data_IF_665013962414
#
_entry.id   IF_665013962414
#
_cell.length_a   1.000
_cell.length_b   1.000
_cell.length_c   1.000
_cell.angle_alpha   90.00
_cell.angle_beta   90.00
_cell.angle_gamma   90.00
#
_symmetry.space_group_name_H-M   'P 1'
#
loop_
_entity.id
_entity.type
_entity.pdbx_description
1 polymer ?
#
# COMPACT_ATOMS: atom_id res chain seq x y z
N UNK A 1 29.60 59.70 -20.48
CA UNK A 1 30.31 58.18 -19.85
C UNK A 1 29.19 57.67 -18.86
N UNK A 2 28.51 57.08 -19.00
CA UNK A 2 27.65 55.97 -18.14
C UNK A 2 28.37 54.69 -17.89
N UNK A 3 28.29 54.59 -16.67
CA UNK A 3 28.87 53.13 -16.18
C UNK A 3 28.24 51.98 -16.21
N UNK A 4 28.34 51.13 -16.67
CA UNK A 4 27.10 50.02 -16.16
C UNK A 4 27.82 49.15 -15.14
N UNK A 5 27.44 49.17 -13.78
CA UNK A 5 27.70 48.28 -13.02
C UNK A 5 26.83 46.55 -13.12
N UNK A 6 27.98 45.28 -13.58
CA UNK A 6 27.63 44.09 -13.77
C UNK A 6 27.56 43.73 -12.03
N UNK A 7 26.38 43.50 -11.92
CA UNK A 7 26.00 42.57 -10.53
C UNK A 7 25.96 41.13 -10.88
N UNK A 8 27.48 40.74 -9.27
CA UNK A 8 27.22 39.10 -9.86
C UNK A 8 26.56 38.68 -8.89
N UNK A 9 25.69 38.14 -9.39
CA UNK A 9 24.71 37.02 -8.62
C UNK A 9 25.78 35.88 -8.00
N UNK A 10 26.47 35.73 -6.94
CA UNK A 10 26.82 34.57 -6.36
C UNK A 10 25.47 33.59 -5.97
N UNK A 11 25.35 32.55 -6.62
CA UNK A 11 24.64 31.54 -6.15
C UNK A 11 25.33 30.83 -4.89
N UNK A 12 25.19 31.23 -3.88
CA UNK A 12 25.74 29.95 -2.48
C UNK A 12 24.71 28.38 -2.86
N UNK A 13 25.75 27.53 -3.26
CA UNK A 13 25.40 26.34 -3.42
C UNK A 13 25.22 25.98 -1.66
N UNK A 14 24.02 26.08 -1.41
CA UNK A 14 23.79 25.18 0.11
C UNK A 14 24.12 23.90 -0.16
N UNK A 15 25.51 23.55 0.53
CA UNK A 15 26.52 22.58 0.98
C UNK A 15 25.47 21.76 1.78
N UNK A 16 24.92 20.80 1.77
CA UNK A 16 24.01 19.91 2.58
C UNK A 16 25.50 19.35 3.61
N UNK A 17 25.62 19.46 4.94
CA UNK A 17 26.69 18.77 6.10
C UNK A 17 26.70 17.22 5.11
N UNK A 18 27.70 16.95 5.56
CA UNK A 18 28.46 15.50 5.02
C UNK A 18 27.54 14.44 6.13
N UNK A 19 26.26 14.15 6.31
CA UNK A 19 25.67 13.22 6.84
C UNK A 19 26.52 12.27 6.80
N UNK A 20 27.52 11.39 7.65
CA UNK A 20 27.91 10.35 8.19
C UNK A 20 26.98 9.44 7.76
N UNK A 21 27.08 8.99 6.70
CA UNK A 21 26.00 7.60 6.32
C UNK A 21 26.57 6.49 7.21
N UNK A 22 26.27 6.20 8.33
CA UNK A 22 26.15 5.05 9.32
C UNK A 22 26.14 3.88 8.26
N UNK A 23 26.42 3.18 8.46
CA UNK A 23 26.38 1.85 7.79
C UNK A 23 26.04 1.03 6.03
N UNK A 24 26.77 1.48 5.28
CA UNK A 24 26.90 1.04 4.35
C UNK A 24 26.86 -0.54 3.75
N UNK A 25 26.02 -0.92 2.88
CA UNK A 25 26.18 -2.45 2.36
C UNK A 25 24.90 -3.36 3.22
N UNK A 26 25.42 -4.34 3.74
CA UNK A 26 24.04 -5.17 4.41
C UNK A 26 24.52 -5.24 5.98
N UNK A 27 23.08 -4.99 6.31
CA UNK A 27 23.10 -4.94 7.79
C UNK A 27 21.81 -5.63 8.13
N UNK A 28 22.38 -6.43 9.62
CA UNK A 28 21.35 -7.23 9.96
C UNK A 28 21.13 -6.77 11.42
N UNK A 29 19.58 -7.19 11.73
CA UNK A 29 19.13 -6.77 13.18
C UNK A 29 19.40 -5.77 13.75
N UNK A 30 19.21 -4.67 12.88
CA UNK A 30 18.86 -3.22 12.94
C UNK A 30 17.51 -2.38 13.34
N UNK A 31 17.87 -1.63 14.67
CA UNK A 31 16.63 -1.40 14.89
C UNK A 31 16.40 -0.18 14.67
N UNK A 32 15.16 0.29 14.40
CA UNK A 32 14.93 1.65 14.03
C UNK A 32 13.64 2.41 14.96
N UNK A 33 14.29 3.75 15.21
CA UNK A 33 13.98 4.43 16.68
C UNK A 33 12.75 5.10 16.46
N UNK A 34 12.65 5.34 14.95
CA UNK A 34 11.65 6.67 14.75
C UNK A 34 10.40 5.33 13.99
N UNK A 35 8.61 5.90 15.24
CA UNK A 35 8.17 5.51 15.31
C UNK A 35 6.91 6.04 13.63
N UNK A 36 6.20 5.62 12.92
CA UNK A 36 5.68 5.83 11.99
C UNK A 36 4.42 6.53 12.42
N UNK A 37 3.92 7.63 12.71
CA UNK A 37 2.58 8.22 12.79
C UNK A 37 1.39 7.43 12.53
N UNK A 38 1.50 6.94 11.14
CA UNK A 38 0.71 6.16 10.09
C UNK A 38 0.24 4.80 10.87
N UNK A 39 1.16 3.96 11.64
CA UNK A 39 1.26 2.96 11.79
C UNK A 39 0.03 2.66 13.30
N UNK A 40 -0.40 3.59 13.82
CA UNK A 40 -1.76 3.14 14.14
C UNK A 40 -3.34 2.11 14.28
N UNK A 41 -3.14 1.97 15.54
CA UNK A 41 -4.42 0.80 14.91
C UNK A 41 -5.83 1.37 14.43
N UNK A 42 -6.11 2.43 14.84
CA UNK A 42 -7.47 2.95 14.56
C UNK A 42 -7.11 4.02 13.07
N UNK A 43 -6.06 4.19 12.69
CA UNK A 43 -5.67 4.80 11.35
C UNK A 43 -5.61 3.53 10.13
N UNK A 44 -5.04 2.71 10.95
CA UNK A 44 -4.83 1.71 9.77
C UNK A 44 -6.62 0.76 9.68
N UNK A 45 -7.21 0.72 10.55
CA UNK A 45 -8.45 0.90 10.48
C UNK A 45 -9.37 1.36 9.73
N UNK A 46 -9.12 2.64 9.84
CA UNK A 46 -10.12 3.53 8.92
C UNK A 46 -9.48 3.29 7.50
N UNK A 47 -8.35 2.69 7.67
CA UNK A 47 -7.82 2.67 5.88
C UNK A 47 -8.24 1.35 5.22
N UNK A 48 -8.37 0.44 5.95
CA UNK A 48 -8.36 -1.10 5.53
C UNK A 48 -10.01 -1.85 6.29
N UNK A 49 -10.49 -1.15 6.48
CA UNK A 49 -11.72 -2.23 6.83
C UNK A 49 -13.33 -0.97 6.25
N UNK A 50 -14.52 -1.71 5.35
CA UNK A 50 -15.26 -1.35 5.10
C UNK A 50 -15.91 -0.21 5.61
N UNK A 51 -16.73 1.01 5.47
CA UNK A 51 -17.26 1.95 5.81
C UNK A 51 -18.22 1.34 7.38
N UNK A 52 -18.97 0.60 7.20
CA UNK A 52 -19.84 0.19 7.98
C UNK A 52 -19.27 -0.46 9.18
N UNK A 53 -18.59 -1.07 8.70
CA UNK A 53 -17.52 -2.26 9.82
C UNK A 53 -16.68 -0.76 10.46
N UNK A 54 -15.95 -0.02 10.50
CA UNK A 54 -15.24 0.96 10.59
C UNK A 54 -15.67 1.66 11.47
N UNK A 55 -17.59 2.72 10.99
CA UNK A 55 -18.15 2.77 11.94
C UNK A 55 -19.19 2.33 12.94
N UNK A 56 -19.10 0.78 13.34
CA UNK A 56 -19.35 0.01 13.66
C UNK A 56 -18.66 0.37 14.61
N UNK A 57 -17.68 -0.22 14.92
CA UNK A 57 -15.51 -0.40 15.65
C UNK A 57 -15.94 1.08 16.35
N UNK A 58 -16.16 1.71 15.53
CA UNK A 58 -15.98 3.29 16.65
C UNK A 58 -17.45 3.53 17.58
N UNK A 59 -18.61 3.35 17.06
CA UNK A 59 -19.58 3.39 18.09
C UNK A 59 -19.27 2.38 19.22
N UNK A 60 -18.66 0.97 18.94
CA UNK A 60 -18.67 0.21 19.98
C UNK A 60 -17.44 0.57 21.23
N UNK A 61 -16.52 1.00 20.63
CA UNK A 61 -15.16 1.64 21.36
C UNK A 61 -16.21 2.59 22.06
N UNK A 62 -17.01 3.92 21.65
CA UNK A 62 -17.23 5.47 21.91
C UNK A 62 -18.16 4.70 23.49
N UNK A 63 -19.17 4.13 23.05
CA UNK A 63 -20.30 3.36 23.83
C UNK A 63 -19.96 2.31 25.02
N UNK A 64 -18.71 1.36 24.41
CA UNK A 64 -18.20 0.27 26.17
C UNK A 64 -17.01 1.76 27.16
N UNK A 65 -16.69 2.88 26.52
CA UNK A 65 -15.65 3.91 26.98
C UNK A 65 -14.59 3.19 27.36
N UNK A 66 -14.05 2.27 25.95
CA UNK A 66 -12.83 1.85 25.63
C UNK A 66 -12.08 3.04 24.51
N UNK A 67 -11.32 2.26 24.29
CA UNK A 67 -10.08 2.98 22.89
C UNK A 67 -9.67 1.85 22.33
N UNK A 68 -9.47 2.16 20.93
CA UNK A 68 -9.33 0.52 20.00
C UNK A 68 -7.95 0.70 20.64
N UNK A 69 -7.54 -0.85 20.83
CA UNK A 69 -6.41 -0.73 21.54
C UNK A 69 -5.35 -0.35 20.70
N UNK A 70 -3.78 0.04 20.72
CA UNK A 70 -3.19 -0.01 19.81
C UNK A 70 -1.69 -1.04 19.45
N UNK A 71 -1.34 -0.89 18.77
CA UNK A 71 -0.91 -2.01 17.88
C UNK A 71 0.35 -2.65 19.12
N UNK A 72 0.13 -3.86 19.24
CA UNK A 72 1.38 -4.27 20.00
C UNK A 72 2.73 -4.73 19.79
N UNK A 73 3.07 -4.10 18.53
CA UNK A 73 4.63 -3.89 17.89
C UNK A 73 4.98 -2.53 18.68
N UNK A 74 6.17 -3.04 19.53
CA UNK A 74 7.28 -2.31 20.23
C UNK A 74 8.35 -1.91 19.00
N UNK A 75 8.29 -0.93 18.77
CA UNK A 75 9.34 -0.77 17.75
C UNK A 75 10.67 -0.16 18.10
N UNK A 76 11.31 -0.39 19.55
CA UNK A 76 12.41 -0.66 20.50
C UNK A 76 12.73 -2.02 20.35
N UNK A 77 11.68 -3.04 20.34
CA UNK A 77 11.75 -4.47 19.93
C UNK A 77 12.04 -4.63 18.74
N UNK A 78 11.70 -4.04 17.80
CA UNK A 78 11.20 -4.54 16.09
C UNK A 78 13.08 -4.42 15.77
N UNK A 79 12.97 -5.50 14.69
CA UNK A 79 14.48 -5.78 14.18
C UNK A 79 14.31 -5.86 12.64
N UNK A 80 15.23 -5.39 11.88
CA UNK A 80 15.20 -5.12 10.54
C UNK A 80 16.49 -5.39 9.70
N UNK A 81 16.20 -6.38 8.65
CA UNK A 81 17.43 -6.25 7.80
C UNK A 81 17.59 -5.47 7.18
N UNK A 82 18.77 -4.78 6.72
CA UNK A 82 18.75 -3.99 5.42
C UNK A 82 20.11 -3.67 5.20
N UNK A 83 19.80 -3.38 3.77
CA UNK A 83 20.99 -2.99 3.10
C UNK A 83 20.79 -1.53 2.31
N UNK A 84 22.03 -1.01 2.58
CA UNK A 84 22.25 0.28 2.02
C UNK A 84 23.23 0.47 1.32
N UNK A 85 22.92 1.10 -0.17
CA UNK A 85 23.93 1.23 -1.48
C UNK A 85 25.25 1.93 -0.72
N UNK A 86 26.58 1.31 -1.07
CA UNK A 86 28.01 1.88 -1.07
C UNK A 86 27.63 3.36 -1.71
N UNK A 87 27.15 3.34 -2.73
CA UNK A 87 27.11 5.08 -3.48
C UNK A 87 26.38 5.58 -2.81
N UNK A 88 26.98 7.40 -2.57
CA UNK A 88 26.15 8.13 -1.92
C UNK A 88 25.03 8.26 -2.48
N UNK A 89 24.41 9.16 -1.85
CA UNK A 89 22.39 9.22 -2.31
C UNK A 89 22.57 9.99 -3.84
N UNK A 90 21.38 9.79 -4.48
CA UNK A 90 21.27 10.24 -5.76
C UNK A 90 20.68 11.93 -5.65
N UNK A 91 20.87 12.88 -6.22
CA UNK A 91 20.13 13.97 -5.88
C UNK A 91 19.23 14.57 -5.05
N UNK A 92 18.19 13.57 -5.56
CA UNK A 92 17.08 13.22 -4.75
C UNK A 92 17.01 12.73 -3.55
N UNK A 93 17.76 11.76 -3.60
CA UNK A 93 17.71 10.76 -2.32
C UNK A 93 17.98 9.58 -2.56
N UNK A 94 18.27 8.66 -2.23
CA UNK A 94 17.91 7.24 -2.26
C UNK A 94 16.18 6.92 -2.16
N UNK A 95 16.13 5.67 -3.33
CA UNK A 95 15.00 5.23 -3.52
C UNK A 95 15.06 3.94 -2.24
N UNK A 96 13.58 3.09 -1.73
CA UNK A 96 13.54 2.59 -0.59
C UNK A 96 12.56 1.59 -1.36
N UNK A 97 12.78 0.51 -1.05
CA UNK A 97 12.16 -0.80 -1.31
C UNK A 97 11.53 -1.67 0.34
N UNK A 98 10.59 -1.81 0.68
CA UNK A 98 10.17 -2.02 2.02
C UNK A 98 9.82 -3.53 1.52
N UNK A 99 10.33 -4.63 1.80
CA UNK A 99 9.66 -6.04 1.52
C UNK A 99 9.24 -6.72 2.86
N UNK A 100 8.12 -7.30 2.80
CA UNK A 100 7.33 -8.02 3.42
C UNK A 100 7.32 -9.52 3.48
N UNK A 101 7.88 -10.50 4.52
CA UNK A 101 8.54 -11.40 3.66
C UNK A 101 7.75 -12.60 3.88
N UNK A 102 7.20 -14.05 3.86
CA UNK A 102 6.57 -14.60 4.11
C UNK A 102 6.73 -15.55 5.54
N UNK A 103 8.20 -15.52 6.00
CA UNK A 103 9.01 -16.15 6.73
C UNK A 103 9.23 -14.72 8.04
N UNK A 104 9.59 -15.20 8.98
CA UNK A 104 9.97 -14.14 10.43
C UNK A 104 11.74 -13.54 10.02
N UNK A 105 12.45 -13.77 9.09
CA UNK A 105 13.40 -13.88 8.89
C UNK A 105 13.81 -13.67 7.43
N UNK A 106 13.57 -12.81 6.94
CA UNK A 106 14.33 -12.68 5.27
C UNK A 106 14.95 -11.42 5.24
N UNK A 107 16.48 -11.92 4.19
CA UNK A 107 17.09 -11.22 3.54
C UNK A 107 17.01 -11.15 2.34
N UNK A 108 17.59 -9.97 2.01
CA UNK A 108 17.30 -10.03 0.42
C UNK A 108 18.35 -10.95 -0.15
N UNK A 109 17.84 -11.63 -1.15
CA UNK A 109 19.04 -12.34 -2.08
C UNK A 109 20.29 -11.70 -2.39
N UNK A 110 21.07 -12.36 -2.30
CA UNK A 110 22.50 -11.61 -2.83
C UNK A 110 22.86 -11.85 -4.11
N UNK A 111 21.76 -11.89 -5.44
CA UNK A 111 21.57 -12.00 -6.73
C UNK A 111 20.94 -10.68 -7.06
N UNK A 112 20.28 -9.61 -5.83
CA UNK A 112 19.51 -8.41 -6.33
C UNK A 112 20.54 -7.15 -5.75
N UNK A 113 21.69 -7.35 -5.16
CA UNK A 113 22.42 -6.13 -4.48
C UNK A 113 23.00 -5.75 -5.64
N UNK A 114 23.30 -6.39 -6.72
CA UNK A 114 24.03 -5.29 -7.97
C UNK A 114 22.68 -3.96 -8.42
N UNK A 115 21.16 -4.85 -8.47
CA UNK A 115 20.24 -3.69 -8.97
C UNK A 115 20.17 -3.15 -8.10
N UNK A 116 19.90 -3.46 -6.70
CA UNK A 116 19.86 -2.57 -5.95
C UNK A 116 20.60 -1.05 -5.61
N UNK A 117 21.85 -1.30 -5.61
CA UNK A 117 23.28 -0.64 -6.01
C UNK A 117 22.91 0.30 -7.19
N UNK A 118 22.68 -0.43 -8.29
CA UNK A 118 22.55 0.72 -9.39
C UNK A 118 21.68 1.75 -9.78
N UNK A 119 20.22 1.54 -8.65
CA UNK A 119 18.88 1.93 -8.68
C UNK A 119 19.13 3.05 -7.14
N UNK A 120 20.73 3.20 -6.46
CA UNK A 120 20.42 3.87 -5.38
C UNK A 120 19.39 3.34 -4.65
N UNK A 121 19.01 2.21 -4.42
CA UNK A 121 18.04 1.73 -3.55
C UNK A 121 18.03 0.98 -2.43
N UNK A 122 17.76 1.60 -0.95
CA UNK A 122 17.91 0.88 0.18
C UNK A 122 16.46 -0.26 0.06
N UNK A 123 17.34 -1.04 0.75
CA UNK A 123 16.15 -2.39 0.83
C UNK A 123 15.70 -2.57 2.75
N UNK A 124 14.96 -2.72 2.85
CA UNK A 124 14.32 -2.92 4.46
C UNK A 124 13.37 -4.72 4.45
N UNK A 125 13.49 -4.87 5.25
CA UNK A 125 12.79 -6.07 5.72
C UNK A 125 12.51 -6.44 6.85
N UNK A 126 11.33 -6.22 7.68
CA UNK A 126 11.11 -6.49 9.00
C UNK A 126 11.39 -7.92 9.27
N UNK A 127 11.80 -8.16 10.35
CA UNK A 127 12.04 -9.59 10.97
C UNK A 127 10.49 -10.03 11.79
N UNK A 128 10.21 -10.69 11.97
CA UNK A 128 8.68 -11.68 12.48
C UNK A 128 8.07 -10.98 12.42
N UNK A 129 7.50 -10.87 10.82
CA UNK A 129 6.58 -10.42 9.81
C UNK A 129 5.74 -11.92 8.88
N UNK A 130 6.11 -13.20 9.12
CA UNK A 130 6.25 -14.10 8.23
C UNK A 130 4.48 -14.46 8.10
N UNK A 131 4.00 -15.19 7.99
CA UNK A 131 2.78 -15.47 7.60
C UNK A 131 2.08 -15.79 8.82
N UNK A 132 2.59 -16.24 9.93
CA UNK A 132 2.04 -16.67 10.64
C UNK A 132 1.31 -15.08 11.77
N UNK A 133 1.89 -14.45 11.60
CA UNK A 133 2.03 -13.06 11.84
C UNK A 133 0.79 -12.16 11.47
N UNK A 134 0.23 -11.52 12.44
CA UNK A 134 -1.26 -11.07 11.85
C UNK A 134 -0.82 -9.69 11.32
N UNK A 135 -1.76 -9.55 10.42
CA UNK A 135 -2.01 -8.37 9.01
C UNK A 135 -2.06 -6.86 9.69
N UNK A 136 -3.03 -6.52 10.40
CA UNK A 136 -3.07 -5.53 10.86
C UNK A 136 -2.75 -4.93 12.04
N UNK A 137 -2.07 -6.00 13.01
CA UNK A 137 -1.43 -5.58 13.99
C UNK A 137 0.16 -5.92 14.57
N UNK A 138 0.69 -6.46 13.43
CA UNK A 138 1.88 -6.41 13.00
C UNK A 138 2.58 -6.08 11.65
N UNK A 139 2.19 -6.90 10.60
CA UNK A 139 2.68 -7.01 9.55
C UNK A 139 2.66 -5.41 8.73
N UNK A 140 1.31 -5.06 8.74
CA UNK A 140 1.26 -4.01 8.03
C UNK A 140 2.15 -2.90 8.98
N UNK A 141 2.28 -2.46 10.22
CA UNK A 141 2.83 -1.75 11.06
C UNK A 141 4.09 -1.88 10.98
N UNK A 142 4.81 -3.01 11.05
CA UNK A 142 5.98 -3.16 10.59
C UNK A 142 6.54 -2.35 9.10
N UNK A 143 5.98 -2.95 8.39
CA UNK A 143 5.97 -2.11 6.81
C UNK A 143 6.38 -0.37 7.05
N UNK A 144 5.01 0.21 7.75
CA UNK A 144 5.42 1.22 7.88
C UNK A 144 6.04 1.98 8.59
N UNK A 145 6.59 1.39 9.73
CA UNK A 145 7.79 1.57 10.64
C UNK A 145 8.83 1.83 9.63
N UNK A 146 9.18 0.31 8.85
CA UNK A 146 10.65 0.43 8.20
C UNK A 146 10.65 2.00 6.89
N UNK A 147 9.52 2.05 6.23
CA UNK A 147 9.31 2.95 5.67
C UNK A 147 9.73 4.50 6.24
N UNK A 148 9.36 4.73 7.46
CA UNK A 148 9.20 5.73 8.12
C UNK A 148 10.71 5.77 9.21
N UNK A 149 10.84 4.58 9.58
CA UNK A 149 12.65 4.67 10.01
C UNK A 149 13.86 4.90 9.41
N UNK A 150 13.57 4.51 8.10
CA UNK A 150 14.32 4.48 7.19
C UNK A 150 14.31 5.88 6.32
N UNK A 151 13.45 6.25 6.20
CA UNK A 151 13.22 8.14 5.70
C UNK A 151 13.67 9.35 6.91
N UNK A 152 13.54 8.85 7.90
CA UNK A 152 14.78 9.60 9.31
C UNK A 152 15.93 9.13 9.43
N UNK A 153 16.35 8.17 9.14
CA UNK A 153 17.67 8.04 8.95
C UNK A 153 18.73 8.19 7.94
N UNK A 154 18.20 8.05 6.27
CA UNK A 154 18.81 8.78 5.79
C UNK A 154 17.85 9.35 4.65
N UNK A 155 18.49 10.19 3.31
CA UNK A 155 18.03 11.11 2.70
C UNK A 155 17.47 9.84 1.70
N UNK A 156 16.14 9.95 1.71
CA UNK A 156 14.94 8.95 0.44
C UNK A 156 13.77 9.87 0.04
N UNK A 157 14.31 9.71 -1.21
CA UNK A 157 12.65 10.47 -2.40
C UNK A 157 12.00 9.94 -2.10
N UNK A 158 10.44 10.56 -1.52
CA UNK A 158 9.37 10.44 -1.69
C UNK A 158 8.78 9.47 -2.81
N UNK A 159 9.22 10.22 -3.57
CA UNK A 159 8.05 9.35 -5.30
C UNK A 159 9.04 8.46 -5.35
N UNK A 160 10.08 7.49 -4.75
CA UNK A 160 10.76 6.45 -5.07
C UNK A 160 10.38 5.45 -4.02
N UNK A 161 9.59 5.37 -2.75
CA UNK A 161 9.13 4.90 -1.95
C UNK A 161 7.96 3.72 -2.37
N UNK A 162 8.43 2.35 -2.21
CA UNK A 162 7.82 0.94 -2.81
C UNK A 162 7.50 0.18 -1.68
N UNK A 163 6.64 -0.89 -1.59
CA UNK A 163 6.12 -1.95 -0.68
C UNK A 163 6.22 -2.98 -1.80
N UNK A 164 6.95 -4.50 -0.98
CA UNK A 164 6.78 -5.48 -2.33
C UNK A 164 7.01 -6.68 -1.00
N UNK A 165 6.85 -7.66 -1.70
CA UNK A 165 6.78 -8.99 -0.74
C UNK A 165 6.48 -10.50 -1.66
N UNK A 166 6.70 -11.25 -1.10
CA UNK A 166 6.61 -12.88 -1.56
C UNK A 166 5.47 -13.48 -1.75
N UNK A 167 4.68 -14.37 -1.71
CA UNK A 167 3.41 -15.20 -1.50
C UNK A 167 2.71 -14.33 -0.88
N UNK A 168 2.17 -14.93 1.21
CA UNK A 168 1.76 -14.00 2.12
C UNK A 168 1.83 -12.42 1.73
N UNK A 169 3.14 -12.44 1.83
CA UNK A 169 3.73 -10.93 2.05
C UNK A 169 3.41 -9.98 0.85
N UNK A 170 3.49 -10.59 -0.66
CA UNK A 170 2.88 -9.83 -1.33
C UNK A 170 1.74 -9.56 -1.67
N UNK A 171 0.50 -10.60 -0.46
CA UNK A 171 -0.73 -10.28 -0.72
C UNK A 171 -0.88 -8.83 0.42
N UNK A 172 0.20 -8.79 1.67
CA UNK A 172 0.25 -7.61 2.38
C UNK A 172 0.59 -6.47 2.18
N UNK A 173 1.78 -6.69 1.02
CA UNK A 173 2.31 -5.63 0.07
C UNK A 173 1.28 -4.42 -0.78
N UNK A 174 0.51 -5.73 -1.35
CA UNK A 174 -0.81 -4.80 -2.22
C UNK A 174 -1.70 -4.27 -1.16
N UNK A 175 -1.63 -4.66 -0.15
CA UNK A 175 -2.90 -4.24 1.22
C UNK A 175 -2.36 -2.69 1.39
N UNK A 176 -0.84 -2.39 1.84
CA UNK A 176 -0.53 -1.52 2.57
C UNK A 176 0.12 -0.46 1.29
N UNK A 177 0.40 -0.94 -0.15
CA UNK A 177 0.21 0.32 -1.30
C UNK A 177 -1.18 0.93 -1.40
N UNK A 178 -2.39 -0.24 -1.52
CA UNK A 178 -3.82 0.37 -1.73
C UNK A 178 -4.06 1.46 -0.48
N UNK A 179 -3.64 0.72 0.79
CA UNK A 179 -4.17 1.84 1.80
C UNK A 179 -3.23 3.08 1.99
N UNK A 180 -2.56 3.04 1.47
CA UNK A 180 -1.10 3.61 2.23
C UNK A 180 -0.30 4.55 0.60
N UNK A 181 -1.49 5.11 -0.36
CA UNK A 181 -0.59 6.02 -1.31
C UNK A 181 0.08 6.95 -1.79
N UNK A 182 -0.30 7.40 -0.48
CA UNK A 182 0.54 8.67 0.61
C UNK A 182 1.96 8.50 0.52
N UNK A 183 1.90 7.03 1.17
CA UNK A 183 3.75 6.87 1.10
C UNK A 183 4.18 6.06 0.31
N UNK A 184 3.27 5.03 -0.20
CA UNK A 184 4.14 3.88 -1.19
C UNK A 184 3.62 4.65 -2.37
N UNK A 185 4.92 4.82 -3.34
CA UNK A 185 4.51 4.52 -5.66
C UNK A 185 4.63 4.17 -6.16
N UNK A 186 4.62 2.88 -5.62
CA UNK A 186 4.42 1.25 -5.82
C UNK A 186 4.67 0.12 -4.88
N UNK A 187 3.95 -1.30 -5.69
CA UNK A 187 4.02 -2.73 -5.45
C UNK A 187 4.72 -3.30 -6.12
N UNK A 188 6.05 -3.95 -5.66
CA UNK A 188 6.25 -5.62 -6.07
C UNK A 188 6.06 -6.49 -5.42
N UNK A 189 4.58 -7.38 -6.82
CA UNK A 189 3.86 -8.51 -5.79
C UNK A 189 4.53 -9.69 -6.81
N UNK A 190 5.45 -10.58 -5.39
CA UNK A 190 5.71 -11.71 -5.84
C UNK A 190 5.19 -12.87 -5.79
N UNK A 191 4.10 -13.57 -6.32
CA UNK A 191 3.48 -14.52 -6.13
C UNK A 191 2.27 -14.62 -5.29
N UNK A 192 1.75 -13.40 -5.13
CA UNK A 192 0.22 -13.06 -4.54
C UNK A 192 0.04 -11.93 -4.19
N UNK A 193 -1.71 -11.96 -4.52
CA UNK A 193 -2.18 -11.09 -4.74
C UNK A 193 -3.67 -11.05 -4.54
N UNK A 194 -4.67 -9.98 -4.20
CA UNK A 194 -5.99 -10.35 -4.24
C UNK A 194 -6.50 -8.95 -4.63
N UNK A 195 -7.88 -9.23 -5.30
CA UNK A 195 -9.18 -8.58 -5.89
C UNK A 195 -9.94 -7.59 -5.29
N UNK A 196 -9.40 -6.22 -5.08
CA UNK A 196 -10.39 -5.22 -4.27
C UNK A 196 -11.94 -6.05 -4.81
N UNK A 197 -12.44 -4.85 -3.82
CA UNK A 197 -13.94 -5.40 -3.48
C UNK A 197 -13.81 -6.74 -3.00
N UNK A 198 -12.89 -7.81 -2.93
CA UNK A 198 -13.26 -9.24 -2.19
C UNK A 198 -13.10 -8.91 -0.37
N UNK A 199 -13.29 -10.10 -0.06
CA UNK A 199 -12.96 -10.37 1.35
C UNK A 199 -11.52 -10.19 1.89
N UNK A 200 -10.60 -9.95 1.12
CA UNK A 200 -9.40 -10.12 1.73
C UNK A 200 -8.61 -8.65 1.65
N UNK A 201 -9.45 -7.87 0.09
CA UNK A 201 -8.95 -6.80 0.17
C UNK A 201 -9.79 -5.59 -0.40
N UNK A 202 -10.16 -4.76 0.95
CA UNK A 202 -11.43 -3.87 0.52
C UNK A 202 -10.54 -2.97 0.09
N UNK A 203 -11.49 -1.88 -0.81
CA UNK A 203 -10.93 -0.42 -1.63
C UNK A 203 -11.26 0.28 -0.01
N UNK A 204 -9.84 1.21 -0.08
CA UNK A 204 -9.40 2.64 0.87
C UNK A 204 -10.45 3.64 0.73
N UNK A 205 -10.64 4.80 1.49
CA UNK A 205 -11.50 5.96 1.47
C UNK A 205 -11.00 6.40 -0.17
N UNK A 206 -12.30 6.85 -0.23
CA UNK A 206 -12.15 7.76 -1.89
C UNK A 206 -11.05 9.12 -2.28
N UNK A 207 -10.63 9.32 -1.16
CA UNK A 207 -9.44 10.16 -1.33
C UNK A 207 -7.87 9.44 -1.65
N UNK A 208 -8.09 8.70 -0.79
CA UNK A 208 -6.56 7.25 -0.89
C UNK A 208 -6.68 6.85 -1.96
N UNK A 209 -7.99 6.14 -2.74
CA UNK A 209 -8.53 5.38 -3.92
C UNK A 209 -7.51 6.34 -5.71
N UNK A 210 -8.37 7.68 -5.24
CA UNK A 210 -7.74 8.64 -6.32
C UNK A 210 -6.28 8.93 -6.22
N UNK A 211 -5.79 8.91 -4.96
CA UNK A 211 -4.16 8.98 -5.44
C UNK A 211 -3.78 7.46 -5.75
N UNK A 212 -4.03 6.72 -5.10
CA UNK A 212 -4.01 5.16 -5.45
C UNK A 212 -3.79 5.15 -7.61
N UNK A 213 -5.22 5.49 -7.76
CA UNK A 213 -5.40 5.31 -9.04
C UNK A 213 -4.30 6.01 -10.06
N UNK A 214 -3.61 6.97 -9.50
CA UNK A 214 -2.24 8.15 -9.88
C UNK A 214 -1.16 8.55 -10.09
N UNK A 215 -0.89 7.72 -8.90
CA UNK A 215 0.78 7.58 -8.47
C UNK A 215 0.97 6.75 -7.90
N UNK A 216 -0.04 5.05 -8.01
CA UNK A 216 1.11 3.76 -7.97
C UNK A 216 0.99 2.97 -8.63
N UNK A 217 2.28 2.30 -8.96
CA UNK A 217 2.32 0.91 -9.87
C UNK A 217 2.36 0.06 -8.81
N UNK A 218 1.86 -1.10 -10.02
CA UNK A 218 2.05 -2.57 -9.53
C UNK A 218 2.69 -3.39 -10.95
N UNK A 219 3.80 -3.96 -9.99
CA UNK A 219 4.61 -4.46 -10.92
C UNK A 219 4.03 -6.35 -9.82
N UNK A 220 3.33 -7.02 -11.05
CA UNK A 220 2.86 -8.53 -10.69
C UNK A 220 4.28 -9.58 -11.47
N UNK A 221 5.08 -9.68 -10.48
CA UNK A 221 5.82 -10.89 -10.59
C UNK A 221 5.75 -12.29 -10.15
N UNK A 222 5.25 -13.29 -11.17
CA UNK A 222 5.06 -14.75 -10.66
C UNK A 222 5.69 -15.97 -11.81
N UNK A 223 5.88 -17.00 -11.07
CA UNK A 223 6.12 -18.14 -12.04
C UNK A 223 5.39 -18.57 -12.78
N UNK A 224 5.63 -19.05 -14.21
CA UNK A 224 5.05 -19.81 -14.87
C UNK A 224 4.17 -20.82 -14.82
N UNK A 225 4.99 -21.64 -13.45
CA UNK A 225 4.13 -22.95 -13.24
C UNK A 225 3.51 -22.21 -11.81
N UNK A 226 3.25 -21.88 -11.42
CA UNK A 226 2.62 -20.68 -10.16
C UNK A 226 0.95 -20.39 -10.06
N UNK A 227 0.23 -22.01 -10.95
CA UNK A 227 -0.62 -21.55 -11.07
C UNK A 227 -1.95 -20.99 -10.39
N UNK A 228 -1.94 -21.36 -9.20
CA UNK A 228 -2.53 -20.81 -8.36
C UNK A 228 -2.38 -19.01 -7.90
N UNK A 229 -1.26 -18.98 -7.97
CA UNK A 229 -1.06 -17.47 -8.33
C UNK A 229 -1.20 -16.88 -8.77
N UNK A 230 -0.92 -17.49 -10.32
CA UNK A 230 -1.41 -16.46 -11.53
C UNK A 230 -2.71 -16.24 -12.00
N UNK A 231 -3.46 -17.46 -11.25
CA UNK A 231 -5.00 -16.44 -11.57
C UNK A 231 -5.40 -16.14 -10.26
N UNK A 232 -4.83 -15.90 -9.05
CA UNK A 232 -4.94 -14.86 -8.12
C UNK A 232 -4.59 -13.27 -8.59
N UNK A 233 -3.32 -13.07 -9.32
CA UNK A 233 -3.12 -12.39 -9.95
C UNK A 233 -4.01 -11.96 -11.37
N UNK A 234 -4.54 -12.40 -12.06
CA UNK A 234 -5.58 -12.12 -12.82
C UNK A 234 -6.78 -11.78 -12.83
N UNK A 235 -7.26 -12.11 -11.32
CA UNK A 235 -8.31 -12.05 -10.61
C UNK A 235 -8.14 -10.26 -9.83
N UNK A 236 -7.28 -10.50 -9.58
CA UNK A 236 -6.44 -8.81 -9.08
C UNK A 236 -6.37 -7.79 -10.19
N UNK A 237 -5.82 -8.12 -11.08
CA UNK A 237 -5.62 -7.20 -12.60
C UNK A 237 -6.95 -6.62 -12.94
N UNK A 238 -7.94 -8.01 -13.45
CA UNK A 238 -9.46 -7.38 -13.50
C UNK A 238 -9.64 -6.52 -12.49
N UNK A 239 -9.64 -6.47 -10.98
CA UNK A 239 -10.19 -5.53 -10.25
C UNK A 239 -9.61 -4.21 -10.58
N UNK A 240 -7.92 -4.51 -10.62
CA UNK A 240 -7.48 -3.02 -11.07
C UNK A 240 -7.86 -1.99 -11.71
N UNK A 241 -8.26 -2.66 -13.09
CA UNK A 241 -8.95 -2.02 -14.71
C UNK A 241 -10.07 -1.91 -13.59
N UNK A 242 -11.45 -2.92 -13.05
CA UNK A 242 -12.68 -1.92 -12.74
C UNK A 242 -12.76 -0.86 -11.66
N UNK A 243 -11.59 -0.66 -10.82
CA UNK A 243 -11.17 0.52 -10.15
C UNK A 243 -10.31 1.61 -10.76
N UNK A 244 -10.29 1.33 -12.02
CA UNK A 244 -9.34 2.37 -12.54
C UNK A 244 -7.91 2.73 -12.43
N UNK A 245 -7.55 1.37 -11.91
CA UNK A 245 -6.18 1.19 -11.85
C UNK A 245 -5.43 1.07 -13.31
N UNK A 246 -4.17 2.12 -13.90
CA UNK A 246 -4.08 2.03 -14.88
C UNK A 246 -2.50 1.49 -15.29
N UNK A 247 -1.40 1.76 -14.22
CA UNK A 247 -0.37 1.59 -13.67
C UNK A 247 -0.12 0.27 -13.61
N UNK A 248 0.08 -0.64 -14.27
CA UNK A 248 -0.13 -2.26 -14.01
C UNK A 248 0.99 -2.96 -15.01
N UNK A 249 1.50 -3.57 -14.52
CA UNK A 249 2.62 -4.38 -14.90
C UNK A 249 2.75 -6.01 -14.77
N UNK A 250 2.87 -6.62 -15.45
CA UNK A 250 3.38 -8.25 -15.55
C UNK A 250 4.51 -8.69 -15.95
N UNK A 251 5.76 -8.93 -15.15
CA UNK A 251 6.28 -9.99 -15.51
C UNK A 251 6.18 -12.05 -15.12
N UNK A 252 6.16 -12.58 -15.88
CA UNK A 252 6.28 -14.06 -16.00
C UNK A 252 7.59 -14.75 -15.88
N UNK A 253 8.10 -15.48 -14.98
CA UNK A 253 9.68 -15.67 -14.37
C UNK A 253 9.44 -16.99 -15.06
N UNK A 254 9.55 -16.72 -16.64
CA UNK A 254 9.34 -18.14 -17.18
C UNK A 254 8.98 -20.32 -16.67
N UNK A 255 9.82 -20.58 -16.73
CA UNK A 255 9.79 -22.33 -15.86
C UNK A 255 9.84 -22.39 -14.54
N UNK A 256 9.45 -21.42 -13.58
CA UNK A 256 9.46 -21.04 -12.48
C UNK A 256 7.69 -21.60 -12.11
N UNK A 257 8.09 -22.19 -10.50
CA UNK A 257 7.20 -22.46 -9.99
C UNK A 257 6.88 -21.27 -8.81
N UNK A 258 6.93 -21.47 -7.43
CA UNK A 258 6.62 -20.79 -6.53
C UNK A 258 7.81 -20.24 -5.80
N UNK A 259 8.38 -18.88 -6.07
CA UNK A 259 9.48 -18.80 -6.68
C UNK A 259 10.06 -17.05 -6.59
N UNK A 260 10.46 -16.60 -5.23
CA UNK A 260 11.32 -15.34 -5.31
C UNK A 260 11.78 -14.65 -6.87
N UNK A 261 11.95 -13.39 -7.31
CA UNK A 261 12.73 -13.18 -8.94
C UNK A 261 14.05 -13.78 -8.40
N UNK A 262 14.81 -13.97 -9.53
CA UNK A 262 15.85 -13.85 -9.45
C UNK A 262 16.73 -12.96 -10.28
N UNK A 263 18.04 -12.55 -10.15
CA UNK A 263 18.53 -11.30 -10.70
C UNK A 263 17.92 -10.12 -11.97
N UNK A 264 17.68 -11.26 -13.13
CA UNK A 264 17.14 -10.81 -14.45
C UNK A 264 15.44 -10.46 -13.96
N UNK A 265 14.90 -11.44 -13.64
CA UNK A 265 13.73 -10.64 -13.43
C UNK A 265 13.86 -9.66 -12.07
N UNK A 266 14.44 -9.50 -11.18
CA UNK A 266 14.39 -8.77 -10.06
C UNK A 266 14.23 -7.12 -11.25
N UNK A 267 15.77 -7.03 -11.69
CA UNK A 267 16.13 -5.82 -12.69
C UNK A 267 15.30 -5.65 -13.30
N UNK A 268 14.34 -6.59 -14.22
CA UNK A 268 13.31 -6.23 -15.30
C UNK A 268 12.20 -5.54 -14.64
N UNK A 269 11.94 -6.00 -13.57
CA UNK A 269 10.74 -5.44 -12.66
C UNK A 269 10.87 -4.20 -11.78
N UNK A 270 11.84 -4.10 -11.41
CA UNK A 270 12.49 -2.99 -10.25
C UNK A 270 12.55 -1.73 -11.61
N UNK A 271 13.51 -2.36 -12.92
CA UNK A 271 13.78 -0.79 -13.92
C UNK A 271 12.31 -0.15 -14.21
N UNK A 272 10.92 -1.32 -14.10
CA UNK A 272 9.89 -0.81 -14.60
C UNK A 272 9.35 -0.48 -13.50
N UNK A 273 9.42 -0.50 -12.26
CA UNK A 273 8.47 -0.15 -11.18
C UNK A 273 9.73 1.51 -10.57
N UNK A 274 10.84 1.77 -11.00
CA UNK A 274 11.60 2.97 -10.62
C UNK A 274 11.92 3.84 -11.85
N UNK A 275 11.05 3.40 -13.21
CA UNK A 275 11.04 4.86 -14.20
C UNK A 275 10.00 5.48 -13.78
N UNK A 276 10.26 6.87 -14.31
CA UNK A 276 9.44 8.15 -14.25
C UNK A 276 8.20 7.82 -14.47
N UNK A 277 7.26 7.89 -13.78
CA UNK A 277 5.84 7.91 -13.82
C UNK A 277 5.40 8.81 -15.24
N UNK A 278 4.50 7.88 -16.29
CA UNK A 278 4.06 8.54 -17.42
C UNK A 278 2.94 9.08 -17.06
N UNK A 279 2.91 10.22 -17.82
CA UNK A 279 1.68 11.68 -18.04
C UNK A 279 0.44 10.52 -17.84
N UNK A 280 -0.78 10.60 -17.20
CA UNK A 280 -1.45 9.85 -16.67
C UNK A 280 -2.93 10.38 -18.08
N UNK A 281 -3.22 9.58 -18.62
CA UNK A 281 -4.54 9.69 -19.23
C UNK A 281 -5.60 10.07 -18.63
N UNK A 282 -5.80 11.51 -18.56
CA UNK A 282 -6.78 11.90 -17.56
C UNK A 282 -8.59 12.04 -18.51
N UNK A 283 -8.17 11.93 -19.74
CA UNK A 283 -9.94 11.78 -20.37
C UNK A 283 -10.25 10.08 -20.01
N UNK A 284 -9.40 8.89 -19.79
CA UNK A 284 -9.68 7.99 -20.15
C UNK A 284 -9.84 7.38 -18.53
N UNK A 285 -9.47 8.12 -17.77
CA UNK A 285 -9.48 8.02 -16.17
C UNK A 285 -10.73 8.76 -15.45
N UNK A 286 -10.67 9.73 -16.03
CA UNK A 286 -12.21 10.55 -15.55
C UNK A 286 -13.62 9.79 -16.09
N UNK A 287 -13.37 9.11 -17.61
CA UNK A 287 -14.36 8.18 -17.74
C UNK A 287 -14.61 7.01 -16.97
N UNK A 288 -13.57 6.41 -16.54
CA UNK A 288 -13.34 5.31 -15.83
C UNK A 288 -13.92 5.22 -14.45
N UNK A 289 -13.74 6.75 -13.66
CA UNK A 289 -13.90 7.15 -12.56
C UNK A 289 -15.33 7.60 -12.91
N UNK A 290 -16.27 8.18 -13.35
CA UNK A 290 -17.61 8.02 -13.70
C UNK A 290 -18.47 6.73 -13.89
N UNK A 291 -18.27 6.01 -14.89
CA UNK A 291 -18.61 4.58 -15.00
C UNK A 291 -18.46 3.78 -13.57
N UNK A 292 -17.41 4.10 -12.95
CA UNK A 292 -17.15 3.34 -11.32
C UNK A 292 -18.28 3.94 -10.19
N UNK A 293 -18.71 5.19 -10.47
CA UNK A 293 -19.12 6.24 -9.44
C UNK A 293 -20.19 5.65 -9.45
N UNK A 294 -20.95 5.08 -10.97
CA UNK A 294 -22.49 5.29 -11.43
C UNK A 294 -22.63 3.74 -10.78
N UNK A 295 -22.05 2.86 -10.63
CA UNK A 295 -22.16 1.72 -10.28
C UNK A 295 -21.90 1.20 -9.09
N UNK A 296 -21.27 2.25 -8.53
CA UNK A 296 -21.65 2.28 -6.43
C UNK A 296 -22.89 2.71 -6.08
N UNK A 297 -23.49 3.66 -6.97
CA UNK A 297 -24.42 4.59 -6.74
C UNK A 297 -25.92 3.84 -6.87
N UNK A 298 -25.79 2.98 -8.39
CA UNK A 298 -26.60 1.80 -8.63
C UNK A 298 -27.00 1.27 -7.42
N UNK A 299 -26.36 -0.05 -6.83
CA UNK A 299 -26.19 -0.65 -5.53
C UNK A 299 -26.68 0.25 -4.47
N UNK A 300 -25.84 1.23 -4.28
CA UNK A 300 -26.57 1.79 -2.99
C UNK A 300 -28.09 2.28 -3.35
N UNK A 301 -28.42 3.03 -4.44
CA UNK A 301 -30.20 2.95 -4.59
C UNK A 301 -31.02 1.74 -4.82
N UNK A 302 -30.27 0.60 -4.83
CA UNK A 302 -31.05 -1.03 -4.56
C UNK A 302 -31.27 -1.01 -2.94
N UNK A 303 -30.35 -0.82 -2.74
CA UNK A 303 -30.29 -0.67 -0.86
C UNK A 303 -31.44 0.13 -0.34
N UNK A 304 -31.33 1.15 -0.87
CA UNK A 304 -32.56 2.52 -0.43
C UNK A 304 -33.91 1.80 -1.25
N UNK A 305 -33.81 1.41 -2.19
CA UNK A 305 -35.12 0.81 -2.53
C UNK A 305 -36.14 -0.33 -1.82
N UNK A 306 -35.44 -1.44 -1.23
CA UNK A 306 -35.62 -2.23 0.14
C UNK A 306 -35.61 -1.85 0.74
N UNK A 307 -34.93 -0.70 1.32
CA UNK A 307 -35.19 -0.12 3.12
C UNK A 307 -35.83 0.35 3.05
N UNK A 308 -36.76 1.17 1.52
CA UNK A 308 -38.07 2.27 1.84
C UNK A 308 -39.52 1.54 1.45
N UNK A 309 -39.10 0.52 0.96
CA UNK A 309 -39.89 -0.70 0.81
C UNK A 309 -40.35 -1.71 2.06
N UNK A 310 -39.74 -1.23 3.32
CA UNK A 310 -39.74 -1.94 4.39
C UNK A 310 -38.77 -3.31 4.18
N UNK A 311 -38.40 -3.96 3.70
CA UNK A 311 -37.52 -5.17 3.53
C UNK A 311 -35.96 -4.68 4.58
N UNK A 312 -36.60 -4.58 5.29
CA UNK A 312 -34.91 -4.07 6.50
C UNK A 312 -33.88 -5.54 6.45
N UNK A 313 -34.40 -6.93 5.40
CA UNK A 313 -33.39 -8.09 5.86
C UNK A 313 -32.54 -8.09 4.51
N UNK A 314 -33.50 -7.75 3.54
CA UNK A 314 -33.02 -7.49 2.30
C UNK A 314 -32.23 -6.37 2.26
N UNK A 315 -32.52 -5.05 2.84
CA UNK A 315 -31.61 -3.74 2.42
C UNK A 315 -30.28 -4.48 3.24
N UNK A 316 -30.16 -5.09 4.48
CA UNK A 316 -28.72 -5.73 5.27
C UNK A 316 -28.46 -6.11 4.08
N UNK A 317 -28.69 -6.83 3.95
CA UNK A 317 -27.84 -8.13 2.53
C UNK A 317 -26.83 -7.34 1.84
N UNK A 318 -28.13 -6.55 0.78
CA UNK A 318 -27.45 -5.92 -0.24
C UNK A 318 -26.22 -4.88 -0.04
N UNK A 319 -26.91 -3.92 1.26
CA UNK A 319 -25.72 -3.40 1.88
C UNK A 319 -24.20 -3.55 2.52
N UNK A 320 -24.58 -5.22 3.03
CA UNK A 320 -23.19 -6.22 3.30
C UNK A 320 -22.46 -6.21 1.59
N UNK A 321 -23.10 -6.51 0.97
CA UNK A 321 -22.28 -6.94 -0.84
C UNK A 321 -22.08 -5.85 -1.03
N UNK A 322 -22.72 -4.24 -1.15
CA UNK A 322 -22.20 -3.07 -1.64
C UNK A 322 -20.93 -3.09 -0.94
N UNK A 323 -21.19 -2.72 0.60
CA UNK A 323 -20.25 -1.91 1.25
C UNK A 323 -18.71 -3.14 0.82
N UNK A 324 -18.94 -4.35 1.14
CA UNK A 324 -18.27 -5.55 0.85
C UNK A 324 -16.73 -4.75 -0.86
N UNK A 325 -17.80 -4.77 -1.58
CA UNK A 325 -17.39 -4.67 -2.42
C UNK A 325 -16.90 -3.29 -3.23
N UNK A 326 -17.28 -2.17 -2.67
CA UNK A 326 -16.93 -0.88 -2.70
C UNK A 326 -15.94 -0.35 -1.83
N UNK A 327 -15.92 -0.80 -0.44
CA UNK A 327 -15.56 -0.09 0.09
C UNK A 327 -15.69 1.40 0.60
N UNK A 328 -14.50 2.16 0.95
CA UNK A 328 -14.42 3.33 0.89
C UNK A 328 -15.23 4.33 -0.20
N UNK A 329 -15.61 3.79 -1.41
CA UNK A 329 -15.93 4.40 -2.13
C UNK A 329 -17.94 4.24 -2.18
N UNK A 330 -17.97 3.77 -1.14
CA UNK A 330 -19.32 3.29 -0.77
C UNK A 330 -19.62 4.82 0.49
N UNK A 331 -18.66 5.31 1.11
CA UNK A 331 -19.33 6.21 2.26
C UNK A 331 -19.31 7.51 1.51
N UNK A 332 -19.77 8.49 1.94
CA UNK A 332 -20.36 8.15 3.72
C UNK A 332 -21.78 7.59 3.64
N UNK A 333 -22.46 7.33 2.52
CA UNK A 333 -23.71 6.42 2.29
C UNK A 333 -24.10 5.63 2.84
N UNK A 334 -23.46 4.55 2.58
CA UNK A 334 -23.70 3.10 3.18
C UNK A 334 -23.15 3.27 5.19
N UNK A 335 -22.92 4.12 5.34
CA UNK A 335 -22.88 4.55 6.84
C UNK A 335 -24.11 4.97 7.21
N UNK A 336 -24.37 6.03 6.70
CA UNK A 336 -26.26 6.10 6.76
C UNK A 336 -26.85 5.33 6.83
N UNK A 337 -26.89 4.18 5.43
CA UNK A 337 -28.24 3.16 5.03
C UNK A 337 -27.68 2.17 6.58
N UNK A 338 -26.90 1.78 7.04
CA UNK A 338 -26.28 0.99 8.02
C UNK A 338 -27.01 1.70 8.75
N UNK A 339 -27.21 2.54 9.16
CA UNK A 339 -27.39 3.05 10.62
C UNK A 339 -28.95 2.98 10.71
N UNK A 340 -29.94 3.54 9.64
CA UNK A 340 -31.58 3.28 9.23
C UNK A 340 -31.85 1.94 9.55
N UNK A 341 -30.93 0.83 8.92
CA UNK A 341 -31.46 -0.29 9.16
C UNK A 341 -31.06 -0.70 10.33
N UNK A 342 -30.27 -0.68 11.05
CA UNK A 342 -30.43 -1.02 12.54
C UNK A 342 -31.04 -0.65 13.60
N UNK A 343 -31.86 1.10 13.27
CA UNK A 343 -32.48 1.65 13.45
C UNK A 343 -34.48 0.52 13.83
N UNK A 344 -34.18 0.18 12.58
CA UNK A 344 -35.55 0.00 11.78
C UNK A 344 -35.64 -1.46 12.62
N UNK A 345 -34.85 -2.42 12.44
CA UNK A 345 -34.42 -3.64 13.40
C UNK A 345 -34.66 -3.97 14.57
N UNK A 346 -34.56 -2.58 15.34
CA UNK A 346 -34.21 -2.43 17.08
C UNK A 346 -35.99 -2.56 17.05
N UNK A 347 -36.61 -1.23 15.91
CA UNK A 347 -38.05 -1.09 16.54
C UNK A 347 -39.28 -2.15 16.54
N UNK A 348 -38.72 -2.99 15.33
CA UNK A 348 -39.53 -4.03 15.31
C UNK A 348 -39.20 -5.72 15.56
N UNK A 349 -38.10 -5.34 16.85
CA UNK A 349 -38.11 -6.42 17.93
C UNK A 349 -38.94 -6.19 19.75
#
# INVERSE_FOLDING_TARGET
MRRCAIAICMMAALAWPAVLVAGQGRQDDVRLDAPSPLAGAREIARRTQTPTTFDRMQRYVSGSGRQLAEQTVDIAQARFDVFVPRKPPPPRGYALLVWIPPQDAYRAPMDWMPTLEAHGMIYVSPREAGNEAIVFDRRMPLALHAAHGIAARYPVDPERVFVGGFSGGSRTALRVALAYPDVFRGALLNAGSDAIGSARLTAPPADLMRLFQTTVRLAYVTGAHDLPNRRADAASQRSMQEFCVQQVHRHSMGSRGHATPDRRAFQKVLAWLDAPLPPSDHATLETCRKGLSERVRADLAQVRGLLDGGDLVAAGMALGDADQRWGGLAAPESVELARRIATGLAETR
#
